data_IF_677427052849
#
_entry.id   IF_677427052849
#
_cell.length_a   1.000
_cell.length_b   1.000
_cell.length_c   1.000
_cell.angle_alpha   90.00
_cell.angle_beta   90.00
_cell.angle_gamma   90.00
#
_symmetry.space_group_name_H-M   'P 1'
#
loop_
_entity.id
_entity.type
_entity.pdbx_description
1 polymer ?
#
# COMPACT_ATOMS: atom_id res chain seq x y z
N UNK A 1 -10.06 -9.90 4.83
CA UNK A 1 -9.25 -9.76 6.36
C UNK A 1 -9.51 -8.75 7.40
N UNK A 2 -10.30 -7.17 6.86
CA UNK A 2 -10.49 -6.32 7.72
C UNK A 2 -11.89 -6.22 8.00
N UNK A 3 -13.02 -6.72 6.94
CA UNK A 3 -14.36 -6.73 7.11
C UNK A 3 -14.56 -7.82 8.62
N UNK A 4 -14.13 -8.81 8.01
CA UNK A 4 -14.05 -9.96 9.09
C UNK A 4 -13.28 -9.41 10.46
N UNK A 5 -12.65 -8.54 10.66
CA UNK A 5 -11.93 -8.13 11.59
C UNK A 5 -12.30 -6.84 12.51
N UNK A 6 -13.16 -6.47 11.69
CA UNK A 6 -14.46 -5.49 12.14
C UNK A 6 -15.28 -6.07 12.87
N UNK A 7 -16.08 -7.28 12.49
CA UNK A 7 -17.38 -7.81 13.10
C UNK A 7 -16.93 -8.27 13.93
N UNK A 8 -15.36 -9.21 14.48
CA UNK A 8 -14.74 -9.52 15.34
C UNK A 8 -14.58 -8.88 16.64
N UNK A 9 -13.66 -7.72 16.56
CA UNK A 9 -13.40 -6.96 17.36
C UNK A 9 -14.24 -5.56 17.85
N UNK A 10 -15.24 -4.89 17.02
CA UNK A 10 -15.79 -4.14 17.44
C UNK A 10 -15.33 -2.67 17.47
N UNK A 11 -14.36 -2.48 16.51
CA UNK A 11 -13.00 -1.41 16.88
C UNK A 11 -14.09 0.27 17.17
N UNK A 12 -14.64 0.57 16.15
CA UNK A 12 -15.97 1.50 16.99
C UNK A 12 -16.29 2.26 18.12
N UNK A 13 -16.24 0.71 19.21
CA UNK A 13 -16.34 0.54 20.46
C UNK A 13 -15.10 1.66 21.15
N UNK A 14 -14.44 1.78 20.72
CA UNK A 14 -13.52 2.05 21.25
C UNK A 14 -12.56 3.60 20.40
N UNK A 15 -12.74 3.55 19.05
CA UNK A 15 -12.21 4.37 18.11
C UNK A 15 -13.36 5.65 17.90
N UNK A 16 -14.49 4.89 17.76
CA UNK A 16 -15.96 5.74 17.45
C UNK A 16 -15.68 5.71 15.76
N UNK A 17 -16.17 7.00 15.64
CA UNK A 17 -16.00 7.80 13.82
C UNK A 17 -14.51 6.84 13.36
N UNK A 18 -13.44 7.54 14.02
CA UNK A 18 -12.41 7.18 13.47
C UNK A 18 -12.10 5.88 12.80
N UNK A 19 -13.10 4.94 13.53
CA UNK A 19 -12.35 3.54 12.99
C UNK A 19 -12.52 3.26 12.33
N UNK A 20 -13.41 3.86 11.31
CA UNK A 20 -13.80 3.83 9.63
C UNK A 20 -12.59 3.82 8.45
N UNK A 21 -12.14 5.04 9.28
CA UNK A 21 -10.71 6.24 8.63
C UNK A 21 -9.70 5.01 8.73
N UNK A 22 -9.47 4.57 10.17
CA UNK A 22 -8.56 3.91 10.26
C UNK A 22 -8.72 2.19 9.41
N UNK A 23 -9.80 1.97 9.19
CA UNK A 23 -10.40 0.43 8.25
C UNK A 23 -9.81 0.93 6.87
N UNK A 24 -10.26 2.22 6.63
CA UNK A 24 -10.04 2.23 5.36
C UNK A 24 -8.34 2.47 4.34
N UNK A 25 -7.64 3.05 6.15
CA UNK A 25 -6.06 3.18 5.63
C UNK A 25 -5.37 1.78 5.87
N UNK A 26 -5.87 0.98 6.13
CA UNK A 26 -4.97 -0.69 6.60
C UNK A 26 -5.59 -1.41 5.39
N UNK A 27 -6.98 -1.01 4.38
CA UNK A 27 -7.38 -1.83 3.53
C UNK A 27 -6.29 -1.03 2.23
N UNK A 28 -6.35 0.14 2.25
CA UNK A 28 -5.27 0.80 1.59
C UNK A 28 -3.84 0.53 1.11
N UNK A 29 -3.27 0.14 3.04
CA UNK A 29 -1.95 -0.60 2.88
C UNK A 29 -2.05 -2.36 2.34
N UNK A 30 -2.56 -2.64 2.56
CA UNK A 30 -2.68 -4.68 2.62
C UNK A 30 -3.36 -4.65 1.03
N UNK A 31 -3.94 -3.68 0.45
CA UNK A 31 -4.63 -3.82 -0.92
C UNK A 31 -2.79 -3.24 -2.23
N UNK A 32 -2.68 -1.94 -1.54
CA UNK A 32 -2.09 -0.90 -2.36
C UNK A 32 -0.62 -0.72 -2.18
N UNK A 33 -0.20 -0.50 -0.49
CA UNK A 33 0.92 -0.44 -0.56
C UNK A 33 0.69 0.92 1.20
N UNK A 34 1.90 1.49 1.20
CA UNK A 34 1.86 2.74 2.73
C UNK A 34 1.08 3.51 1.86
N UNK A 35 1.32 3.58 0.78
CA UNK A 35 1.14 4.69 -0.28
C UNK A 35 -0.05 5.37 0.29
N UNK A 36 -0.99 4.33 -0.60
CA UNK A 36 -2.48 4.23 -0.34
C UNK A 36 -2.66 4.31 1.07
N UNK A 37 -2.06 3.90 1.85
CA UNK A 37 -2.44 4.54 3.65
C UNK A 37 -3.11 5.86 4.33
N UNK A 38 -1.47 6.33 3.51
CA UNK A 38 -1.29 7.70 3.71
C UNK A 38 -2.17 8.59 2.79
N UNK A 39 -2.29 8.05 1.27
CA UNK A 39 -3.26 8.90 0.17
C UNK A 39 -4.84 9.34 0.86
N UNK A 40 -5.72 8.03 1.78
CA UNK A 40 -6.87 8.33 2.59
C UNK A 40 -6.72 8.52 3.74
N UNK A 41 -4.86 8.44 4.79
CA UNK A 41 -5.29 9.58 5.59
C UNK A 41 -5.21 11.24 5.13
N UNK A 42 -4.74 11.68 4.35
CA UNK A 42 -4.55 12.91 3.66
C UNK A 42 -6.13 13.39 3.38
N UNK A 43 -6.81 12.72 2.75
CA UNK A 43 -8.09 12.71 1.97
C UNK A 43 -9.02 13.10 2.84
N UNK A 44 -8.91 12.06 4.31
CA UNK A 44 -9.43 12.32 6.01
C UNK A 44 -8.76 13.11 6.72
N UNK A 45 -8.00 14.17 6.27
CA UNK A 45 -7.45 14.69 7.18
C UNK A 45 -6.90 14.27 8.50
N UNK A 46 -7.01 13.03 8.52
CA UNK A 46 -6.68 12.18 9.52
C UNK A 46 -5.15 12.53 9.97
N UNK A 47 -4.15 13.00 9.69
CA UNK A 47 -2.94 13.57 9.92
C UNK A 47 -3.02 14.32 10.99
N UNK A 48 -4.30 14.96 10.99
CA UNK A 48 -4.10 16.13 12.59
C UNK A 48 -4.38 15.28 13.33
N UNK A 49 -5.09 14.16 13.36
CA UNK A 49 -5.19 13.46 14.69
C UNK A 49 -3.87 13.12 15.75
N UNK A 50 -2.45 13.91 15.19
CA UNK A 50 -1.42 13.74 16.09
C UNK A 50 -1.41 12.78 16.42
N UNK A 51 -0.97 12.02 17.78
CA UNK A 51 -1.05 10.75 18.48
C UNK A 51 -1.64 10.00 17.36
N UNK A 52 -2.50 9.43 17.70
CA UNK A 52 -3.60 8.71 16.84
C UNK A 52 -3.16 8.37 15.41
N UNK A 53 -3.00 9.38 14.71
CA UNK A 53 -2.34 8.91 13.14
C UNK A 53 -1.07 8.27 13.42
N UNK A 54 0.44 8.82 14.38
CA UNK A 54 1.24 8.56 14.44
C UNK A 54 1.49 7.35 15.12
N UNK A 55 0.41 6.57 16.14
CA UNK A 55 0.28 5.39 16.41
C UNK A 55 0.01 4.28 15.23
N UNK A 56 -1.40 4.86 14.85
CA UNK A 56 -1.68 4.28 13.60
C UNK A 56 -0.57 3.80 12.17
N UNK A 57 0.49 4.68 12.02
CA UNK A 57 1.70 4.46 11.45
C UNK A 57 2.41 3.36 12.04
N UNK A 58 2.90 3.61 13.25
CA UNK A 58 3.96 2.79 13.64
C UNK A 58 3.07 0.99 13.70
N UNK A 59 1.69 0.58 14.20
CA UNK A 59 1.25 -0.70 14.31
C UNK A 59 1.62 -0.79 13.07
N UNK A 60 0.52 -0.11 11.50
CA UNK A 60 1.28 -0.44 10.24
C UNK A 60 2.35 -0.97 9.79
N UNK A 61 3.35 -0.34 10.19
CA UNK A 61 4.74 -0.43 9.90
C UNK A 61 5.51 -1.78 10.56
N UNK A 62 4.90 -1.98 11.98
CA UNK A 62 5.77 -3.13 12.75
C UNK A 62 4.98 -3.94 12.35
N UNK A 63 3.76 -4.24 12.00
CA UNK A 63 3.06 -5.41 11.49
C UNK A 63 3.59 -5.73 10.39
N UNK A 64 3.45 -5.21 9.26
CA UNK A 64 4.24 -5.38 8.14
C UNK A 64 5.45 -5.80 8.03
N UNK A 65 6.28 -5.41 8.76
CA UNK A 65 7.18 -6.06 8.37
C UNK A 65 7.48 -7.22 9.42
N UNK A 66 6.65 -7.36 10.21
CA UNK A 66 6.93 -8.89 10.62
C UNK A 66 6.04 -10.12 9.53
N UNK A 67 4.80 -9.21 9.02
CA UNK A 67 4.07 -9.90 8.07
C UNK A 67 5.14 -10.50 6.75
N UNK A 68 5.57 -9.30 6.47
CA UNK A 68 7.16 -9.71 5.44
C UNK A 68 8.21 -11.30 5.90
N UNK A 69 8.74 -10.94 6.97
CA UNK A 69 9.44 -11.85 7.37
C UNK A 69 8.57 -13.12 7.52
N UNK A 70 7.13 -13.07 7.47
CA UNK A 70 6.72 -14.39 7.72
C UNK A 70 6.39 -15.10 6.25
N UNK A 71 5.94 -13.89 5.21
CA UNK A 71 5.64 -14.90 3.77
C UNK A 71 6.93 -14.87 3.34
N UNK A 72 8.06 -14.77 3.68
CA UNK A 72 9.54 -15.17 3.27
C UNK A 72 9.54 -16.46 3.77
N UNK A 73 8.57 -16.99 4.78
CA UNK A 73 9.32 -18.48 5.64
C UNK A 73 8.24 -18.99 4.90
N UNK A 74 6.89 -19.17 4.54
CA UNK A 74 5.98 -19.15 4.20
C UNK A 74 6.07 -20.73 3.32
N UNK A 75 6.98 -19.92 1.99
CA UNK A 75 6.95 -21.05 0.98
C UNK A 75 7.99 -22.17 0.94
N UNK A 76 8.59 -21.82 1.99
CA UNK A 76 9.86 -22.94 2.54
C UNK A 76 8.79 -24.15 3.28
N UNK A 77 7.80 -23.72 3.77
CA UNK A 77 7.01 -24.38 5.32
C UNK A 77 6.04 -25.23 4.09
N UNK A 78 4.81 -24.43 2.93
CA UNK A 78 4.52 -24.84 1.76
C UNK A 78 4.91 -25.70 1.04
N UNK A 79 6.12 -25.55 0.63
CA UNK A 79 6.94 -26.44 -0.40
C UNK A 79 7.45 -28.08 0.68
N UNK A 80 7.13 -27.54 1.77
CA UNK A 80 7.19 -28.87 2.63
C UNK A 80 6.21 -29.79 2.72
N UNK A 81 4.96 -29.14 2.63
CA UNK A 81 2.97 -29.78 2.49
C UNK A 81 2.71 -30.23 1.43
N UNK A 82 3.07 -29.26 0.17
CA UNK A 82 2.52 -29.34 -1.18
C UNK A 82 3.82 -29.96 -1.59
N UNK A 83 3.94 -31.49 -2.03
CA UNK A 83 5.16 -31.77 -2.91
C UNK A 83 4.92 -31.54 -4.09
N UNK A 84 4.89 -29.98 -4.24
CA UNK A 84 4.48 -29.35 -5.65
C UNK A 84 5.99 -29.34 -6.91
N UNK A 85 5.83 -29.58 -8.03
CA UNK A 85 6.59 -29.80 -8.85
C UNK A 85 7.81 -28.13 -8.72
N UNK A 86 8.93 -28.40 -8.68
CA UNK A 86 10.21 -27.90 -8.98
C UNK A 86 10.32 -26.70 -9.92
N UNK A 87 9.68 -26.83 -11.48
CA UNK A 87 10.47 -26.24 -12.24
C UNK A 87 9.49 -25.00 -12.39
N UNK A 88 9.22 -24.02 -11.64
CA UNK A 88 8.54 -23.02 -11.83
C UNK A 88 9.42 -21.73 -11.47
N UNK A 89 10.04 -22.09 -10.14
CA UNK A 89 11.43 -21.12 -9.82
C UNK A 89 12.29 -20.23 -10.75
N UNK A 90 12.81 -21.37 -11.35
CA UNK A 90 13.85 -21.24 -12.55
C UNK A 90 13.88 -20.11 -13.58
N UNK A 91 12.24 -19.91 -13.62
CA UNK A 91 11.62 -18.90 -15.12
C UNK A 91 11.90 -17.66 -14.65
N UNK A 92 11.81 -17.16 -13.23
CA UNK A 92 11.37 -15.46 -12.83
C UNK A 92 12.70 -15.40 -12.63
N UNK A 93 13.55 -15.83 -12.31
CA UNK A 93 14.93 -15.13 -12.03
C UNK A 93 15.46 -14.20 -13.24
N UNK A 94 15.23 -15.11 -14.27
CA UNK A 94 15.55 -14.46 -15.67
C UNK A 94 15.34 -13.57 -16.23
N UNK A 95 13.60 -13.17 -15.86
CA UNK A 95 13.22 -11.97 -16.50
C UNK A 95 13.67 -10.71 -15.60
N UNK A 96 13.60 -10.76 -14.38
CA UNK A 96 14.15 -9.42 -13.88
C UNK A 96 15.39 -8.83 -14.30
N UNK A 97 16.46 -9.66 -14.91
CA UNK A 97 17.77 -9.29 -15.42
C UNK A 97 17.86 -8.35 -16.91
N UNK A 98 16.56 -8.14 -17.28
CA UNK A 98 16.83 -7.63 -19.04
C UNK A 98 16.41 -6.39 -19.11
N UNK A 99 16.06 -5.90 -18.40
CA UNK A 99 15.25 -4.29 -18.12
C UNK A 99 16.35 -3.46 -17.25
N UNK A 100 17.40 -3.72 -17.27
CA UNK A 100 18.64 -2.80 -17.22
C UNK A 100 19.19 -1.84 -18.10
N UNK A 101 18.53 -1.60 -19.20
CA UNK A 101 18.77 -1.00 -20.07
C UNK A 101 19.13 0.57 -19.18
N UNK A 102 20.21 0.98 -19.14
CA UNK A 102 20.44 2.38 -18.23
C UNK A 102 20.02 3.39 -20.11
N UNK A 103 18.58 3.68 -19.45
CA UNK A 103 18.36 5.16 -20.25
C UNK A 103 18.50 6.10 -19.17
N UNK A 104 19.94 6.71 -20.19
CA UNK A 104 20.28 8.20 -19.83
C UNK A 104 19.17 8.88 -19.95
N UNK A 105 18.82 9.30 -18.36
CA UNK A 105 17.90 10.41 -18.42
C UNK A 105 18.28 11.63 -19.25
N UNK A 106 17.15 12.17 -19.18
CA UNK A 106 17.26 13.63 -20.62
C UNK A 106 16.01 14.21 -19.91
N UNK A 107 16.72 15.53 -19.36
CA UNK A 107 16.37 16.74 -18.79
C UNK A 107 15.00 17.56 -19.21
N UNK A 108 14.87 17.33 -20.44
CA UNK A 108 13.36 17.57 -20.97
C UNK A 108 12.64 16.49 -20.59
N UNK A 109 12.92 15.33 -20.62
CA UNK A 109 12.01 14.26 -20.09
C UNK A 109 11.49 14.40 -18.53
N UNK A 110 12.58 14.69 -17.52
CA UNK A 110 12.17 14.96 -16.44
C UNK A 110 11.34 16.29 -16.07
N UNK A 111 11.59 17.06 -17.05
CA UNK A 111 10.70 18.37 -17.01
C UNK A 111 9.04 18.24 -17.23
N UNK A 112 9.07 17.78 -18.16
CA UNK A 112 7.49 16.85 -19.11
C UNK A 112 7.12 16.11 -17.35
N UNK A 113 8.08 15.06 -17.34
CA UNK A 113 7.20 14.31 -15.97
C UNK A 113 7.01 14.93 -14.65
N UNK A 114 8.01 15.88 -14.34
CA UNK A 114 7.17 16.91 -13.14
C UNK A 114 6.30 18.09 -13.33
N UNK A 115 6.24 18.23 -14.40
CA UNK A 115 4.76 19.04 -15.15
C UNK A 115 3.64 18.16 -15.14
N UNK A 116 3.45 16.75 -16.05
CA UNK A 116 2.41 16.54 -15.63
C UNK A 116 1.82 16.04 -14.82
N UNK A 117 3.10 15.47 -13.70
CA UNK A 117 2.19 15.47 -11.98
C UNK A 117 1.84 16.29 -11.37
N UNK A 118 2.13 17.77 -11.44
CA UNK A 118 1.83 18.52 -10.94
C UNK A 118 0.54 19.10 -11.74
N UNK A 119 0.32 18.96 -13.15
CA UNK A 119 -1.07 19.31 -13.43
C UNK A 119 -1.94 18.04 -13.53
N UNK A 120 -1.56 16.91 -13.92
CA UNK A 120 -2.54 16.16 -12.86
C UNK A 120 -2.61 16.53 -11.56
N UNK A 121 -2.09 16.18 -10.22
CA UNK A 121 -2.96 16.65 -9.04
C UNK A 121 -3.67 18.39 -9.18
N UNK A 122 -3.45 19.48 -9.32
CA UNK A 122 -4.18 20.27 -9.59
C UNK A 122 -5.59 19.85 -10.54
N UNK A 123 -5.64 19.40 -11.42
CA UNK A 123 -6.83 18.78 -12.19
C UNK A 123 -7.41 18.55 -11.50
N UNK A 124 -7.25 16.55 -10.76
CA UNK A 124 -7.88 15.93 -9.76
C UNK A 124 -8.40 16.66 -8.66
N UNK A 125 -8.02 17.65 -8.26
CA UNK A 125 -7.99 18.51 -7.04
C UNK A 125 -9.51 19.63 -7.65
N UNK A 126 -9.16 20.38 -8.96
CA UNK A 126 -10.42 20.72 -9.44
C UNK A 126 -11.26 20.19 -9.84
N UNK A 127 -11.57 19.17 -10.26
CA UNK A 127 -12.44 17.98 -10.78
C UNK A 127 -12.99 17.67 -9.28
N UNK A 128 -12.67 17.37 -8.04
CA UNK A 128 -12.95 16.25 -6.76
C UNK A 128 -13.42 17.90 -6.24
N UNK A 129 -13.64 18.97 -6.66
CA UNK A 129 -14.08 20.19 -6.07
C UNK A 129 -16.02 20.18 -6.98
N UNK A 130 -15.96 19.91 -7.94
CA UNK A 130 -17.09 20.15 -9.01
C UNK A 130 -17.45 18.65 -8.54
N UNK A 131 -17.49 17.43 -8.50
CA UNK A 131 -18.04 16.23 -8.16
C UNK A 131 -18.08 16.01 -7.05
N UNK A 132 -19.31 16.03 -5.89
CA UNK A 132 -19.00 15.69 -4.92
C UNK A 132 -19.32 14.11 -4.21
N UNK A 133 -18.46 14.38 -3.18
CA UNK A 133 -18.16 13.05 -3.10
C UNK A 133 -17.62 11.61 -3.77
N UNK A 134 -16.61 12.43 -4.77
CA UNK A 134 -15.04 11.63 -5.35
C UNK A 134 -14.41 12.32 -4.72
N UNK A 135 -13.32 11.51 -4.15
CA UNK A 135 -12.35 11.56 -3.34
C UNK A 135 -10.81 12.15 -4.38
N UNK A 136 -9.96 13.44 -4.47
CA UNK A 136 -9.26 13.62 -5.28
C UNK A 136 -8.20 12.43 -5.60
N UNK A 137 -8.00 11.75 -4.86
CA UNK A 137 -6.85 10.49 -4.91
C UNK A 137 -7.50 9.40 -5.73
N UNK A 138 -8.44 9.18 -6.06
CA UNK A 138 -9.12 8.65 -6.93
C UNK A 138 -9.25 9.02 -8.01
N UNK A 139 -9.62 9.97 -8.45
CA UNK A 139 -9.31 10.55 -9.76
C UNK A 139 -8.20 10.84 -10.19
N UNK A 140 -7.09 11.84 -9.36
CA UNK A 140 -5.30 11.60 -9.36
C UNK A 140 -4.99 10.18 -10.16
N UNK A 141 -5.39 9.13 -9.53
CA UNK A 141 -4.99 7.96 -9.57
C UNK A 141 -5.47 7.36 -11.24
N UNK A 142 -6.52 7.93 -11.18
CA UNK A 142 -7.43 7.37 -12.52
C UNK A 142 -7.05 8.18 -13.94
N UNK A 143 -6.38 9.50 -13.73
CA UNK A 143 -5.99 10.13 -14.54
C UNK A 143 -4.33 9.31 -14.63
N UNK A 144 -4.16 9.32 -13.97
CA UNK A 144 -2.21 8.76 -13.74
C UNK A 144 -2.22 7.53 -14.95
N UNK A 145 -3.28 6.06 -14.62
CA UNK A 145 -3.32 5.06 -15.16
C UNK A 145 -4.00 5.63 -16.68
N UNK A 146 -4.74 6.79 -16.80
CA UNK A 146 -4.74 6.60 -18.76
C UNK A 146 -3.89 7.48 -19.09
N UNK A 147 -3.02 8.49 -18.41
CA UNK A 147 -1.98 8.70 -19.12
C UNK A 147 -0.74 7.56 -19.27
N UNK A 148 -0.67 6.79 -18.35
CA UNK A 148 0.36 6.06 -18.77
C UNK A 148 0.03 4.89 -19.85
N UNK A 149 -1.19 4.93 -20.03
CA UNK A 149 -1.02 4.27 -21.39
C UNK A 149 -0.82 5.03 -22.52
N UNK A 150 -0.41 6.28 -22.65
CA UNK A 150 0.00 7.03 -23.42
C UNK A 150 1.74 6.73 -24.29
N UNK A 151 1.29 6.87 -25.61
CA UNK A 151 3.24 6.21 -25.94
C UNK A 151 3.74 7.23 -25.70
N UNK A 152 3.51 8.55 -25.80
CA UNK A 152 4.11 9.64 -25.24
C UNK A 152 4.55 9.81 -23.89
N UNK A 153 4.03 9.24 -22.65
CA UNK A 153 4.90 9.10 -21.49
C UNK A 153 5.31 7.86 -21.79
N UNK A 154 5.19 6.64 -22.13
CA UNK A 154 6.13 5.50 -22.38
C UNK A 154 7.35 6.23 -22.83
N UNK A 155 7.47 6.96 -23.91
CA UNK A 155 8.79 7.56 -24.47
C UNK A 155 9.58 8.56 -23.59
N UNK A 156 9.32 8.93 -22.41
CA UNK A 156 9.55 10.09 -21.63
C UNK A 156 10.81 8.83 -20.76
N UNK A 157 11.98 9.34 -20.73
CA UNK A 157 13.10 8.32 -20.06
C UNK A 157 13.26 9.13 -18.60
N UNK A 158 13.36 8.62 -17.75
CA UNK A 158 13.84 8.35 -16.65
C UNK A 158 11.83 8.15 -15.69
N UNK A 159 10.91 7.98 -15.84
CA UNK A 159 9.66 8.16 -15.84
C UNK A 159 9.87 6.88 -14.56
N UNK A 160 10.39 5.71 -14.79
CA UNK A 160 10.48 4.47 -13.63
C UNK A 160 11.12 5.06 -12.53
N UNK A 161 12.87 5.67 -12.76
CA UNK A 161 13.85 5.82 -11.56
C UNK A 161 13.40 7.62 -10.94
N UNK A 162 12.32 8.16 -11.49
CA UNK A 162 11.58 9.40 -10.98
C UNK A 162 10.62 8.96 -9.95
N UNK A 163 9.88 8.28 -10.73
CA UNK A 163 8.95 7.44 -9.82
C UNK A 163 9.23 6.88 -8.59
N UNK A 164 10.35 5.91 -9.08
CA UNK A 164 10.83 5.13 -7.53
C UNK A 164 11.46 6.54 -6.33
N UNK A 165 11.99 7.65 -7.13
CA UNK A 165 12.82 8.15 -6.32
C UNK A 165 11.67 9.25 -5.33
N UNK A 166 10.67 9.55 -5.52
CA UNK A 166 9.16 10.02 -5.45
C UNK A 166 8.87 9.35 -4.31
N UNK A 167 8.56 8.04 -4.81
CA UNK A 167 8.36 6.66 -3.10
C UNK A 167 9.66 6.85 -2.60
N UNK A 168 10.77 7.11 -3.01
CA UNK A 168 11.60 6.82 -1.47
C UNK A 168 11.28 8.27 -1.03
N UNK A 169 11.31 9.08 -0.94
CA UNK A 169 10.94 10.37 -0.57
C UNK A 169 9.92 10.73 0.32
N UNK A 170 8.86 10.01 -0.01
CA UNK A 170 7.09 9.71 0.69
C UNK A 170 7.54 8.96 1.54
N UNK A 171 8.31 7.55 1.51
CA UNK A 171 8.88 6.64 2.34
C UNK A 171 9.39 7.13 3.81
N UNK A 172 10.30 8.07 3.48
CA UNK A 172 11.39 9.01 3.95
C UNK A 172 10.64 9.56 5.22
N UNK A 173 9.31 10.27 4.83
CA UNK A 173 8.62 11.43 4.94
C UNK A 173 7.73 10.55 6.06
N UNK A 174 6.62 9.69 5.89
CA UNK A 174 6.00 8.28 6.60
C UNK A 174 7.15 8.24 7.74
N UNK A 175 8.23 7.34 7.56
CA UNK A 175 8.81 7.12 8.60
C UNK A 175 9.57 7.69 9.31
N UNK A 176 9.55 9.11 9.22
CA UNK A 176 9.50 10.16 9.81
C UNK A 176 8.78 10.28 10.95
N UNK A 177 7.68 10.13 10.59
CA UNK A 177 5.86 10.20 11.38
C UNK A 177 5.69 9.06 12.13
N UNK A 178 6.56 7.70 12.34
CA UNK A 178 6.45 6.57 12.84
C UNK A 178 6.97 6.53 14.22
N UNK A 179 6.46 7.37 15.14
CA UNK A 179 6.45 7.10 16.63
C UNK A 179 6.05 5.45 17.27
N UNK A 180 7.22 4.81 17.65
CA UNK A 180 6.73 3.79 18.18
C UNK A 180 6.08 3.98 19.58
N UNK A 181 6.66 5.10 20.53
CA UNK A 181 6.17 5.38 21.65
C UNK A 181 4.53 5.93 21.53
N UNK A 182 4.19 6.59 20.74
CA UNK A 182 2.40 7.03 20.54
C UNK A 182 1.68 5.99 20.66
N UNK A 183 1.97 4.44 20.25
CA UNK A 183 1.67 3.76 20.61
C UNK A 183 1.04 2.98 22.10
N UNK A 184 2.42 2.93 22.98
CA UNK A 184 2.40 3.28 24.25
C UNK A 184 1.32 4.46 25.05
N UNK A 185 1.37 5.60 24.42
CA UNK A 185 1.06 6.43 24.65
C UNK A 185 -1.01 6.61 24.87
N UNK A 186 -1.01 5.71 23.40
CA UNK A 186 -2.74 5.50 23.32
C UNK A 186 -3.41 4.40 23.74
N UNK A 187 -2.69 3.27 25.08
CA UNK A 187 -3.04 2.70 26.01
C UNK A 187 -4.08 1.79 25.72
N UNK A 188 -5.12 1.42 25.95
CA UNK A 188 -6.25 0.36 25.29
C UNK A 188 -6.60 0.85 23.39
N UNK A 189 -6.51 1.91 23.69
CA UNK A 189 -7.09 2.45 22.14
C UNK A 189 -5.19 1.69 21.19
N UNK A 190 -3.99 1.64 21.59
CA UNK A 190 -2.64 0.94 20.71
C UNK A 190 -2.98 0.28 20.76
N UNK A 191 -3.45 -0.89 21.79
CA UNK A 191 -3.31 -1.94 21.97
C UNK A 191 -4.65 -2.99 20.83
N UNK A 192 -5.76 -1.70 20.80
CA UNK A 192 -6.68 -2.56 20.07
C UNK A 192 -6.50 -2.12 18.94
N UNK A 193 -5.59 -1.30 17.79
CA UNK A 193 -5.00 -0.75 16.59
C UNK A 193 -3.82 -2.25 16.27
N UNK A 194 -3.15 -2.34 17.33
CA UNK A 194 -2.36 -3.65 16.98
C UNK A 194 -3.21 -4.96 16.78
N UNK A 195 -4.21 -5.33 17.45
CA UNK A 195 -5.05 -6.86 17.36
C UNK A 195 -5.92 -6.52 16.27
N UNK A 196 -6.53 -5.41 16.22
CA UNK A 196 -7.36 -5.15 14.84
C UNK A 196 -6.09 -5.54 13.29
N UNK A 197 -4.58 -4.99 13.94
CA UNK A 197 -4.18 -4.88 12.07
C UNK A 197 -3.90 -6.29 12.23
N UNK A 198 -2.89 -7.26 13.14
CA UNK A 198 -3.00 -7.83 13.55
C UNK A 198 -3.76 -9.35 12.70
N UNK A 199 -4.88 -9.10 13.50
CA UNK A 199 -6.46 -9.71 12.93
C UNK A 199 -6.46 -9.81 11.75
N UNK A 200 -6.38 -8.66 11.20
CA UNK A 200 -6.65 -8.41 9.50
C UNK A 200 -5.85 -8.86 8.90
N UNK A 201 -4.47 -8.57 8.76
CA UNK A 201 -3.15 -9.19 8.17
C UNK A 201 -3.65 -11.22 8.32
N UNK A 202 -3.84 -11.58 9.40
CA UNK A 202 -3.65 -12.95 9.47
C UNK A 202 -5.26 -13.39 8.69
N UNK A 203 -6.32 -13.10 8.90
CA UNK A 203 -6.72 -13.71 8.18
C UNK A 203 -6.75 -12.85 6.72
N UNK A 204 -6.48 -11.97 6.22
CA UNK A 204 -6.09 -11.47 4.85
C UNK A 204 -5.33 -12.74 4.37
N UNK A 205 -4.14 -13.12 4.96
CA UNK A 205 -3.21 -14.42 4.96
C UNK A 205 -3.50 -16.25 4.64
N UNK A 206 -4.70 -15.93 5.57
CA UNK A 206 -5.14 -17.46 5.68
C UNK A 206 -6.04 -17.72 4.30
N UNK A 207 -6.53 -16.58 4.27
CA UNK A 207 -7.76 -16.52 3.19
C UNK A 207 -6.83 -16.78 1.91
N UNK A 208 -5.94 -15.84 1.77
CA UNK A 208 -5.20 -16.06 0.12
C UNK A 208 -4.31 -17.57 -0.26
N UNK A 209 -4.04 -18.36 1.22
CA UNK A 209 -3.05 -19.47 0.81
C UNK A 209 -4.20 -20.59 1.09
N UNK A 210 -5.73 -20.42 1.01
CA UNK A 210 -6.51 -21.05 1.27
C UNK A 210 -7.13 -21.24 -0.03
N UNK A 211 -7.33 -19.77 -0.78
CA UNK A 211 -8.06 -19.92 -2.12
C UNK A 211 -6.78 -20.05 -3.21
N UNK A 212 -5.64 -19.71 -2.96
CA UNK A 212 -4.66 -19.67 -3.65
C UNK A 212 -4.33 -21.29 -4.04
N UNK A 213 -4.52 -22.20 -2.54
CA UNK A 213 -3.90 -23.93 -2.82
C UNK A 213 -5.57 -24.33 -3.74
N UNK A 214 -6.25 -23.96 -3.45
CA UNK A 214 -7.66 -24.71 -3.76
C UNK A 214 -7.78 -24.23 -5.62
N UNK A 215 -7.34 -22.92 -6.04
CA UNK A 215 -7.35 -22.34 -7.13
C UNK A 215 -6.26 -23.71 -8.37
N UNK A 216 -4.87 -23.30 -7.30
CA UNK A 216 -3.56 -24.16 -7.85
C UNK A 216 -3.73 -25.34 -8.13
N UNK A 217 -4.72 -26.50 -7.19
CA UNK A 217 -4.64 -27.60 -7.24
C UNK A 217 -5.93 -28.03 -8.12
N UNK A 218 -6.55 -27.55 -9.01
CA UNK A 218 -7.48 -27.61 -9.51
C UNK A 218 -6.53 -27.12 -11.57
N UNK A 219 -5.64 -27.03 -11.75
CA UNK A 219 -4.95 -26.25 -12.82
C UNK A 219 -4.06 -28.16 -13.34
N UNK A 220 -3.38 -28.79 -12.36
CA UNK A 220 -2.69 -29.78 -12.42
C UNK A 220 -3.94 -31.15 -12.98
#
# INVERSE_FOLDING_TARGET
GIILSWYLLNPESLLGEEAKIIAGMLTGTYTGGSVNFNAIALEYEFQKKGILYAGTIAVDNVVTAIWIMITLIIPTVLNRIWKGNKKLISNEKKSLNENEENQNIDLTSLAWLLFLGISVYYISDIISNYIINIPSILILTTIGIILAQSKFISNLKGSQDLGLYLVYLFLAVIGAYCEIGAVSQLQEVGFLLLIFTICSVVIHGILFIIIGGIIYRDWE
#
